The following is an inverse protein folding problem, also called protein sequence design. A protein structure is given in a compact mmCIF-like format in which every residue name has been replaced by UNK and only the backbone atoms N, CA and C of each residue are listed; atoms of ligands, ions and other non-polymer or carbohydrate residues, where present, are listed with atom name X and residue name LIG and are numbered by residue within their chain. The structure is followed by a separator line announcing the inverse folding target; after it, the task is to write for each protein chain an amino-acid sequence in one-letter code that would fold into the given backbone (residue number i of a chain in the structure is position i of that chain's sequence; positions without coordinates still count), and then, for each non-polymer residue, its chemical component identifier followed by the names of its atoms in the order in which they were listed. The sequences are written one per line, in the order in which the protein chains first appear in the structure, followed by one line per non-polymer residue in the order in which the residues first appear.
data_IF_950941511861
#
_entry.id   IF_950941511861
#
_cell.length_a   1.000
_cell.length_b   1.000
_cell.length_c   1.000
_cell.angle_alpha   90.00
_cell.angle_beta   90.00
_cell.angle_gamma   90.00
#
_symmetry.space_group_name_H-M   'P 1'
#
loop_
_entity.id
_entity.type
_entity.pdbx_description
1 polymer ?
#
# COMPACT_ATOMS: atom_id res chain seq x y z
N UNK A 1 55.57 -6.36 -2.82
CA UNK A 1 54.07 -5.33 -2.53
C UNK A 1 52.40 -6.10 -3.09
N UNK A 2 52.66 -6.41 -2.08
CA UNK A 2 51.45 -7.26 -1.97
C UNK A 2 50.28 -6.92 -1.04
N UNK A 3 49.24 -5.90 -1.96
CA UNK A 3 48.28 -5.05 -0.83
C UNK A 3 47.07 -6.59 -0.17
N UNK A 4 47.61 -7.07 0.26
CA UNK A 4 46.49 -8.21 1.26
C UNK A 4 45.21 -7.39 1.49
N UNK A 5 44.37 -7.07 0.39
CA UNK A 5 43.14 -6.86 0.49
C UNK A 5 41.70 -7.48 1.69
N UNK A 6 42.36 -6.90 2.33
CA UNK A 6 41.91 -7.42 3.91
C UNK A 6 41.30 -6.55 4.40
N UNK A 7 40.08 -6.23 4.05
CA UNK A 7 39.07 -5.19 5.08
C UNK A 7 38.12 -5.01 3.99
N UNK A 8 37.31 -5.45 2.93
CA UNK A 8 35.79 -5.40 2.28
C UNK A 8 34.96 -5.55 2.52
N UNK A 9 34.82 -6.94 2.82
CA UNK A 9 33.81 -7.91 2.45
C UNK A 9 32.61 -7.06 4.05
N UNK A 10 33.15 -7.12 5.40
CA UNK A 10 32.01 -6.79 6.66
C UNK A 10 31.92 -5.83 6.22
N UNK A 11 32.15 -4.33 5.88
CA UNK A 11 31.25 -3.27 5.77
C UNK A 11 30.14 -3.65 4.71
N UNK A 12 30.63 -3.94 3.35
CA UNK A 12 29.78 -4.32 2.40
C UNK A 12 28.84 -5.39 2.59
N UNK A 13 28.55 -6.27 3.11
CA UNK A 13 27.99 -7.57 4.15
C UNK A 13 27.04 -6.46 5.00
N UNK A 14 27.80 -5.32 5.69
CA UNK A 14 26.93 -4.67 6.57
C UNK A 14 25.75 -3.74 5.98
N UNK A 15 26.22 -3.26 4.93
CA UNK A 15 25.44 -2.52 4.13
C UNK A 15 24.48 -3.28 3.11
N UNK A 16 24.96 -4.42 2.56
CA UNK A 16 23.70 -5.24 1.70
C UNK A 16 22.51 -5.71 2.99
N UNK A 17 23.26 -5.60 3.90
CA UNK A 17 22.20 -6.44 5.19
C UNK A 17 21.16 -5.12 5.77
N UNK A 18 21.40 -4.03 5.47
CA UNK A 18 20.82 -2.64 6.21
C UNK A 18 20.10 -2.53 5.24
N UNK A 19 20.55 -2.64 3.74
CA UNK A 19 19.52 -2.32 2.35
C UNK A 19 18.33 -3.48 2.61
N UNK A 20 18.67 -4.25 2.44
CA UNK A 20 17.97 -5.52 2.85
C UNK A 20 16.99 -5.45 3.81
N UNK A 21 17.51 -4.97 5.13
CA UNK A 21 16.53 -4.15 6.52
C UNK A 21 15.65 -3.67 6.33
N UNK A 22 16.33 -2.15 4.74
CA UNK A 22 14.90 -0.80 4.33
C UNK A 22 14.24 -1.34 3.53
N UNK A 23 14.16 -2.56 2.97
CA UNK A 23 13.78 -3.08 1.96
C UNK A 23 12.32 -3.77 3.05
N UNK A 24 12.76 -4.97 4.07
CA UNK A 24 11.77 -5.35 4.61
C UNK A 24 10.62 -4.15 5.12
N UNK A 25 11.99 -3.22 5.78
CA UNK A 25 11.25 -2.14 6.69
C UNK A 25 9.76 -1.16 5.74
N UNK A 26 10.26 -0.98 4.35
CA UNK A 26 9.59 -0.62 3.63
C UNK A 26 8.39 -1.59 3.18
N UNK A 27 8.74 -2.71 3.07
CA UNK A 27 7.66 -4.00 2.66
C UNK A 27 7.00 -4.06 3.53
N UNK A 28 7.42 -3.57 5.17
CA UNK A 28 6.35 -4.04 6.34
C UNK A 28 5.19 -2.75 6.49
N UNK A 29 5.31 -1.24 5.49
CA UNK A 29 4.10 -0.67 5.15
C UNK A 29 3.48 -1.44 4.45
N UNK A 30 3.95 -2.30 3.47
CA UNK A 30 2.81 -3.02 2.41
C UNK A 30 2.52 -3.61 3.10
N UNK A 31 2.69 -4.53 4.12
CA UNK A 31 2.23 -6.10 4.47
C UNK A 31 1.00 -5.64 5.87
N UNK A 32 0.31 -4.69 4.99
CA UNK A 32 -1.45 -5.11 4.68
C UNK A 32 -1.88 -5.90 5.57
N UNK A 33 -2.30 -6.03 6.70
CA UNK A 33 -3.00 -6.73 8.13
C UNK A 33 -2.53 -8.20 8.22
N UNK A 34 -0.88 -8.54 8.25
CA UNK A 34 -0.43 -9.57 8.68
C UNK A 34 -0.91 -9.95 10.73
N UNK A 35 -0.59 -8.38 10.94
CA UNK A 35 -1.30 -8.92 12.44
C UNK A 35 -2.78 -8.92 12.20
N UNK A 36 -3.88 -8.07 11.63
CA UNK A 36 -5.09 -8.71 11.28
C UNK A 36 -5.48 -9.74 10.73
N UNK A 37 -4.55 -10.82 10.52
CA UNK A 37 -4.69 -12.22 10.26
C UNK A 37 -4.48 -13.09 10.87
N UNK A 38 -3.47 -12.65 12.14
CA UNK A 38 -3.51 -13.36 13.12
C UNK A 38 -4.60 -13.11 14.54
N UNK A 39 -4.89 -11.89 14.47
CA UNK A 39 -6.13 -11.15 14.83
C UNK A 39 -7.34 -12.28 14.82
N UNK A 40 -7.59 -12.32 13.26
CA UNK A 40 -8.68 -13.18 12.88
C UNK A 40 -8.71 -14.96 12.84
N UNK A 41 -7.69 -14.94 12.52
CA UNK A 41 -7.35 -16.65 13.34
C UNK A 41 -7.56 -16.90 14.79
N UNK A 42 -6.85 -16.37 15.88
CA UNK A 42 -7.80 -16.36 17.20
C UNK A 42 -8.67 -16.10 17.48
N UNK A 43 -9.59 -15.15 16.75
CA UNK A 43 -11.01 -15.29 16.83
C UNK A 43 -12.17 -16.15 16.69
N UNK A 44 -11.25 -16.68 15.33
CA UNK A 44 -11.82 -18.42 14.87
C UNK A 44 -11.74 -19.06 15.74
N UNK A 45 -10.75 -19.43 16.47
CA UNK A 45 -9.79 -20.61 17.90
C UNK A 45 -10.91 -19.84 18.86
N UNK A 46 -11.21 -19.20 19.48
CA UNK A 46 -11.99 -18.91 20.54
C UNK A 46 -13.18 -18.55 20.31
N UNK A 47 -13.93 -18.37 18.93
CA UNK A 47 -15.81 -17.83 19.25
C UNK A 47 -15.67 -18.99 20.25
N UNK A 48 -15.97 -20.12 19.30
CA UNK A 48 -16.89 -21.22 20.06
C UNK A 48 -16.56 -21.83 21.62
N UNK A 49 -15.31 -21.38 22.09
CA UNK A 49 -14.80 -22.14 23.51
C UNK A 49 -15.59 -20.46 24.14
N UNK A 50 -15.72 -19.50 23.84
CA UNK A 50 -15.85 -18.07 24.47
C UNK A 50 -17.56 -18.22 25.08
N UNK A 51 -17.75 -18.01 26.60
CA UNK A 51 -18.87 -17.69 26.65
C UNK A 51 -19.58 -16.58 26.25
N UNK A 52 -20.84 -15.94 26.37
CA UNK A 52 -21.48 -14.72 26.43
C UNK A 52 -20.91 -13.90 27.26
N UNK A 53 -20.41 -12.44 27.00
CA UNK A 53 -20.12 -11.57 26.21
C UNK A 53 -19.30 -12.11 24.90
N UNK A 54 -18.10 -12.71 25.23
CA UNK A 54 -16.58 -12.69 24.45
C UNK A 54 -17.11 -13.23 22.90
N UNK A 55 -17.51 -14.40 22.88
CA UNK A 55 -18.34 -15.13 21.87
C UNK A 55 -19.25 -14.07 20.33
N UNK A 56 -19.90 -13.09 21.26
CA UNK A 56 -20.43 -11.87 19.94
C UNK A 56 -19.30 -11.19 19.49
N UNK A 57 -18.26 -10.30 20.45
CA UNK A 57 -17.40 -9.77 20.22
C UNK A 57 -16.43 -10.22 19.16
N UNK A 58 -16.41 -11.91 19.26
CA UNK A 58 -15.25 -12.90 18.15
C UNK A 58 -15.64 -12.92 16.62
N UNK A 59 -16.99 -12.91 16.75
CA UNK A 59 -18.19 -13.02 15.77
C UNK A 59 -18.09 -11.29 14.63
N UNK A 60 -17.96 -10.56 15.71
CA UNK A 60 -18.43 -9.27 15.41
C UNK A 60 -16.69 -9.14 14.67
N UNK A 61 -15.56 -9.31 15.38
CA UNK A 61 -14.14 -8.68 14.45
C UNK A 61 -13.57 -9.88 12.87
N UNK A 62 -14.39 -10.89 13.16
CA UNK A 62 -13.84 -11.39 11.97
C UNK A 62 -14.89 -11.18 10.63
N UNK A 63 -16.68 -10.19 11.20
CA UNK A 63 -16.94 -9.54 10.05
C UNK A 63 -16.32 -7.95 9.66
N UNK A 64 -15.49 -7.79 10.88
CA UNK A 64 -14.64 -6.38 10.77
C UNK A 64 -13.36 -6.70 9.81
N UNK A 65 -12.68 -7.75 10.19
CA UNK A 65 -11.58 -8.38 9.19
C UNK A 65 -12.32 -8.57 8.06
N UNK A 66 -13.30 -9.40 7.19
CA UNK A 66 -13.46 -9.47 6.03
C UNK A 66 -14.06 -7.78 5.09
N UNK A 67 -14.76 -7.12 6.28
CA UNK A 67 -15.10 -6.12 5.09
C UNK A 67 -13.79 -5.03 5.24
N UNK A 68 -12.93 -5.00 5.88
CA UNK A 68 -11.86 -4.19 5.92
C UNK A 68 -10.41 -5.06 4.72
N UNK A 69 -10.79 -5.84 5.24
CA UNK A 69 -10.08 -6.72 3.86
C UNK A 69 -10.75 -6.62 2.35
N UNK A 70 -11.47 -6.92 2.54
CA UNK A 70 -11.93 -6.56 0.33
C UNK A 70 -11.98 -4.69 0.40
N UNK A 71 -12.20 -4.02 1.27
CA UNK A 71 -11.89 -2.64 0.81
C UNK A 71 -10.43 -2.50 0.77
N UNK A 72 -9.79 -3.09 1.65
CA UNK A 72 -8.03 -3.13 1.21
C UNK A 72 -7.97 -3.48 -0.31
N UNK A 73 -8.65 -4.75 -0.64
CA UNK A 73 -7.95 -5.45 -1.76
C UNK A 73 -8.41 -4.15 -3.21
N UNK A 74 -9.90 -3.89 -3.07
CA UNK A 74 -10.47 -2.61 -3.61
C UNK A 74 -9.57 -1.71 -3.85
N UNK A 75 -8.98 -1.09 -3.24
CA UNK A 75 -7.74 0.22 -2.88
C UNK A 75 -6.68 -0.16 -3.98
N UNK A 76 -6.43 -1.87 -3.56
CA UNK A 76 -4.89 -1.98 -4.42
C UNK A 76 -5.73 -2.37 -6.13
N UNK A 77 -6.63 -2.50 -5.97
CA UNK A 77 -6.63 -2.87 -7.79
C UNK A 77 -7.04 -1.43 -7.97
N UNK A 78 -7.82 -0.84 -7.63
CA UNK A 78 -7.60 1.24 -7.86
C UNK A 78 -5.94 1.24 -7.91
N UNK A 79 -5.71 1.47 -6.96
CA UNK A 79 -3.75 1.69 -7.17
C UNK A 79 -2.86 1.27 -8.26
N UNK A 80 -3.55 -0.03 -8.32
CA UNK A 80 -2.96 -0.51 -10.06
C UNK A 80 -3.19 -0.17 -10.97
N UNK A 81 -4.12 0.21 -11.77
CA UNK A 81 -5.24 0.89 -11.90
C UNK A 81 -4.68 2.45 -12.66
N UNK A 82 -4.64 3.15 -11.54
CA UNK A 82 -4.08 4.42 -11.38
C UNK A 82 -2.59 4.37 -11.82
N UNK A 83 -1.52 3.23 -11.35
CA UNK A 83 -0.46 2.97 -11.92
C UNK A 83 0.04 2.92 -12.77
N UNK A 84 -1.06 2.13 -14.04
CA UNK A 84 -1.07 1.92 -15.45
C UNK A 84 -1.59 3.14 -16.49
N UNK A 85 -2.38 3.71 -15.80
CA UNK A 85 -3.23 4.99 -17.26
C UNK A 85 -1.51 5.68 -16.68
N UNK A 86 -0.79 6.02 -15.43
CA UNK A 86 0.42 7.06 -15.55
C UNK A 86 1.06 6.43 -16.34
N UNK A 87 1.56 5.06 -16.48
CA UNK A 87 2.52 4.93 -17.08
C UNK A 87 2.50 4.89 -18.71
N UNK A 88 1.35 4.87 -18.86
CA UNK A 88 0.71 4.91 -20.19
C UNK A 88 0.57 6.30 -21.00
N UNK A 89 0.30 6.97 -20.13
CA UNK A 89 0.24 8.74 -20.19
C UNK A 89 2.22 9.11 -20.85
N UNK A 90 2.82 8.67 -19.58
CA UNK A 90 4.62 8.91 -19.40
C UNK A 90 4.93 7.87 -21.33
N UNK A 91 4.52 6.78 -21.56
CA UNK A 91 4.51 6.21 -22.77
C UNK A 91 3.81 7.26 -24.58
N UNK A 92 2.69 7.38 -24.29
CA UNK A 92 2.54 8.57 -25.07
C UNK A 92 2.89 9.91 -25.26
N UNK A 93 3.18 10.58 -24.08
CA UNK A 93 3.80 11.84 -24.05
C UNK A 93 5.93 11.77 -24.44
N UNK A 94 5.96 10.04 -24.20
CA UNK A 94 7.47 10.16 -24.79
C UNK A 94 7.78 9.79 -26.37
N UNK A 95 6.38 9.08 -26.80
CA UNK A 95 6.42 8.86 -28.31
C UNK A 95 5.70 9.81 -29.14
N UNK A 96 5.42 10.53 -28.44
CA UNK A 96 4.98 12.21 -29.18
C UNK A 96 5.74 13.36 -28.98
N UNK A 97 6.37 13.70 -28.26
CA UNK A 97 7.53 14.57 -28.09
C UNK A 97 8.54 14.43 -28.79
N UNK A 98 9.09 12.98 -29.04
CA UNK A 98 10.44 12.06 -29.70
C UNK A 98 11.72 13.54 -29.08
N UNK A 99 12.88 12.99 -29.03
CA UNK A 99 14.01 13.82 -29.06
C UNK A 99 14.30 15.16 -29.06
N UNK A 100 13.26 15.16 -30.18
CA UNK A 100 13.45 17.12 -30.68
C UNK A 100 12.58 17.87 -30.47
N UNK A 101 11.99 17.23 -29.19
CA UNK A 101 10.72 17.91 -28.51
C UNK A 101 11.56 18.70 -27.19
N UNK A 102 12.53 18.30 -26.40
CA UNK A 102 13.40 18.65 -25.86
C UNK A 102 13.58 20.07 -26.44
N UNK A 103 13.97 20.31 -27.49
CA UNK A 103 14.85 21.20 -27.77
C UNK A 103 13.71 22.86 -27.80
N UNK A 104 12.31 22.70 -27.54
CA UNK A 104 11.04 23.88 -27.75
C UNK A 104 10.44 23.41 -26.49
N UNK A 105 10.91 22.99 -25.09
CA UNK A 105 10.39 23.09 -24.28
C UNK A 105 10.58 24.66 -23.09
N UNK A 106 8.87 25.67 -23.63
CA UNK A 106 8.78 26.42 -22.87
C UNK A 106 8.37 26.51 -21.91
N UNK A 107 8.06 25.68 -20.53
CA UNK A 107 8.03 25.64 -19.60
C UNK A 107 6.65 26.19 -18.51
N UNK A 108 5.69 26.30 -20.05
CA UNK A 108 4.13 26.46 -19.11
C UNK A 108 3.55 25.76 -17.96
N UNK A 109 4.22 26.27 -17.02
CA UNK A 109 3.50 25.73 -15.38
C UNK A 109 2.15 25.57 -15.12
N UNK A 110 1.15 26.29 -16.02
CA UNK A 110 -0.03 26.40 -16.14
C UNK A 110 -1.22 25.47 -16.24
N UNK A 111 -0.71 24.63 -16.88
CA UNK A 111 -1.16 23.17 -17.51
C UNK A 111 -1.12 22.06 -16.83
N UNK A 112 -1.18 22.02 -15.81
CA UNK A 112 -1.70 20.41 -14.90
C UNK A 112 -3.02 20.17 -15.31
N UNK A 113 -3.68 19.45 -16.54
CA UNK A 113 -5.11 19.13 -16.79
C UNK A 113 -4.87 17.89 -15.40
N UNK A 114 -5.30 18.31 -14.29
CA UNK A 114 -5.69 17.06 -13.30
C UNK A 114 -7.17 16.50 -14.21
N UNK A 115 -6.74 15.57 -15.08
CA UNK A 115 -8.12 14.74 -15.75
C UNK A 115 -8.54 14.01 -14.47
N UNK A 116 -10.01 14.56 -15.10
CA UNK A 116 -11.03 13.52 -14.14
C UNK A 116 -11.10 12.07 -14.05
N UNK A 117 -10.50 11.36 -14.73
CA UNK A 117 -10.51 9.87 -14.37
C UNK A 117 -8.96 9.75 -13.22
N UNK A 118 -8.27 10.55 -13.08
CA UNK A 118 -7.23 10.47 -11.87
C UNK A 118 -7.37 10.81 -10.96
N UNK A 119 -8.35 12.05 -11.06
CA UNK A 119 -8.59 13.14 -9.33
C UNK A 119 -10.18 11.87 -9.00
N UNK A 120 -10.93 10.88 -9.89
CA UNK A 120 -11.92 9.97 -9.48
C UNK A 120 -11.23 8.69 -8.92
N UNK A 121 -10.01 8.85 -8.90
CA UNK A 121 -9.06 7.51 -8.89
C UNK A 121 -8.66 7.84 -7.39
N UNK A 122 -8.05 8.90 -7.71
CA UNK A 122 -7.15 9.13 -5.96
C UNK A 122 -8.38 9.49 -4.83
N UNK A 123 -9.67 10.26 -5.20
CA UNK A 123 -10.51 10.76 -4.36
C UNK A 123 -10.86 9.18 -4.05
N UNK A 124 -11.40 8.26 -4.81
CA UNK A 124 -11.84 7.24 -4.62
C UNK A 124 -11.17 6.08 -3.86
N UNK A 125 -9.67 5.92 -3.95
CA UNK A 125 -9.07 5.47 -2.87
C UNK A 125 -8.78 6.15 -1.42
N UNK A 126 -8.83 7.48 -1.77
CA UNK A 126 -8.69 8.27 -0.26
C UNK A 126 -10.15 7.87 0.76
N UNK A 127 -11.42 7.80 -0.19
CA UNK A 127 -12.89 7.88 0.14
C UNK A 127 -12.48 6.48 0.97
N UNK A 128 -12.30 5.30 -0.04
CA UNK A 128 -12.48 3.94 0.17
C UNK A 128 -11.26 3.84 1.97
N UNK A 129 -10.45 4.69 2.15
CA UNK A 129 -9.50 4.86 2.71
C UNK A 129 -9.63 4.96 4.03
N UNK A 130 -10.81 6.31 3.81
CA UNK A 130 -11.64 6.75 5.55
C UNK A 130 -12.81 5.88 5.32
N UNK A 131 -13.59 5.20 4.62
CA UNK A 131 -14.25 4.32 4.69
C UNK A 131 -14.08 3.13 6.28
N UNK A 132 -12.96 2.73 5.39
CA UNK A 132 -12.57 1.07 6.39
C UNK A 132 -11.86 1.78 7.82
N UNK A 133 -11.48 3.11 8.14
CA UNK A 133 -11.27 3.80 9.16
C UNK A 133 -12.66 3.60 10.23
N UNK A 134 -13.76 4.54 9.00
CA UNK A 134 -14.96 4.59 10.42
C UNK A 134 -15.13 3.77 10.65
N UNK A 135 -15.63 2.61 9.47
CA UNK A 135 -15.78 1.22 10.24
C UNK A 135 -15.48 0.57 11.29
N UNK A 136 -14.36 0.84 11.41
CA UNK A 136 -13.48 0.75 12.76
C UNK A 136 -13.75 1.50 14.04
N UNK A 137 -13.95 2.78 13.90
CA UNK A 137 -14.58 3.39 14.63
C UNK A 137 -16.01 2.85 15.20
N UNK A 138 -16.77 2.78 14.37
CA UNK A 138 -18.25 2.99 14.69
C UNK A 138 -18.83 1.20 15.07
N UNK A 139 -17.20 0.52 14.80
CA UNK A 139 -17.54 -0.84 15.09
C UNK A 139 -17.09 -0.84 16.51
N UNK A 140 -16.23 -0.36 17.25
CA UNK A 140 -15.48 -0.38 18.07
C UNK A 140 -16.37 0.07 19.65
N UNK A 141 -17.74 0.81 18.70
CA UNK A 141 -18.68 1.57 20.09
C UNK A 141 -19.96 0.38 20.21
N UNK A 142 -19.99 -0.43 19.23
CA UNK A 142 -20.99 -1.43 19.82
C UNK A 142 -20.97 -2.66 19.85
N UNK A 143 -19.57 -3.03 19.72
CA UNK A 143 -19.18 -4.12 21.09
C UNK A 143 -18.81 -4.12 21.93
#
# INVERSE_FOLDING_TARGET
MTFDSVGGAPRESARNLALMNYGLLFAAFFFAGVPALVAVIIAYTQRDTAAEPGRSHFTFQIRCFWVSFALALLAGVCGLAAVIHVVTSLYGVANTLGWDGFDKMEVVIGQVAIDASLLFMIVGAVALAFLSGLILIGASVIG
#
